data_IF_748038188906
#
_entry.id   IF_748038188906
#
_cell.length_a   1.000
_cell.length_b   1.000
_cell.length_c   1.000
_cell.angle_alpha   90.00
_cell.angle_beta   90.00
_cell.angle_gamma   90.00
#
_symmetry.space_group_name_H-M   'P 1'
#
loop_
_entity.id
_entity.type
_entity.pdbx_description
1 polymer ?
#
# COMPACT_ATOMS: atom_id res chain seq x y z
N UNK A 1 -0.81 15.65 -11.99
CA UNK A 1 -0.05 15.67 -13.49
C UNK A 1 -1.10 14.72 -14.12
N UNK A 2 -1.73 14.89 -15.49
CA UNK A 2 -2.41 13.85 -15.79
C UNK A 2 -1.78 12.76 -17.09
N UNK A 3 -2.30 11.36 -16.35
CA UNK A 3 -1.99 10.00 -16.97
C UNK A 3 -1.61 10.27 -18.34
N UNK A 4 0.02 9.75 -18.69
CA UNK A 4 0.02 10.30 -20.15
C UNK A 4 -1.02 9.84 -21.23
N UNK A 5 -1.37 10.33 -22.58
CA UNK A 5 -1.59 9.26 -23.48
C UNK A 5 -0.23 7.82 -23.66
N UNK A 6 -1.02 6.80 -23.54
CA UNK A 6 -0.49 5.39 -23.68
C UNK A 6 -0.81 5.21 -25.01
N UNK A 7 -0.13 5.91 -26.22
CA UNK A 7 -0.05 5.39 -27.50
C UNK A 7 0.39 4.14 -27.47
N UNK A 8 -0.57 2.93 -27.35
CA UNK A 8 0.16 1.53 -27.55
C UNK A 8 -0.66 0.41 -27.14
N UNK A 9 -2.03 0.95 -26.23
CA UNK A 9 -2.45 -0.31 -25.60
C UNK A 9 -3.73 -0.82 -26.22
N UNK A 10 -3.91 -2.45 -27.10
CA UNK A 10 -4.33 -2.53 -27.40
C UNK A 10 -5.40 -3.41 -26.40
N UNK A 11 -6.78 -2.41 -26.21
CA UNK A 11 -7.74 -3.21 -25.71
C UNK A 11 -8.64 -4.11 -26.35
N UNK A 12 -8.21 -4.71 -27.04
CA UNK A 12 -8.76 -6.04 -28.24
C UNK A 12 -7.65 -7.43 -27.83
N UNK A 13 -8.27 -8.19 -27.48
CA UNK A 13 -7.52 -9.64 -27.41
C UNK A 13 -7.92 -10.26 -29.35
N UNK A 14 -6.88 -10.71 -29.61
CA UNK A 14 -6.87 -11.17 -31.39
C UNK A 14 -5.97 -12.80 -30.76
N UNK A 15 -6.89 -13.63 -30.74
CA UNK A 15 -6.65 -14.55 -31.12
C UNK A 15 -7.01 -15.84 -32.45
N UNK A 16 -6.11 -16.96 -32.62
CA UNK A 16 -6.00 -17.75 -33.60
C UNK A 16 -6.64 -18.82 -32.93
N UNK A 17 -7.51 -19.52 -33.17
CA UNK A 17 -8.23 -20.81 -32.58
C UNK A 17 -8.56 -21.35 -34.13
N UNK A 18 -7.84 -22.93 -33.58
CA UNK A 18 -8.10 -24.26 -34.29
C UNK A 18 -9.38 -24.91 -34.28
N UNK A 19 -9.86 -25.27 -35.32
CA UNK A 19 -11.61 -25.99 -35.47
C UNK A 19 -11.10 -27.01 -35.57
N UNK A 20 -12.14 -28.04 -35.53
CA UNK A 20 -12.34 -29.59 -35.56
C UNK A 20 -12.44 -30.27 -37.23
N UNK A 21 -11.65 -30.72 -37.57
CA UNK A 21 -11.57 -31.71 -39.02
C UNK A 21 -12.86 -32.43 -39.08
N UNK A 22 -14.33 -32.11 -39.67
CA UNK A 22 -15.16 -32.86 -39.90
C UNK A 22 -15.96 -32.83 -41.11
N UNK A 23 -15.78 -34.50 -41.60
CA UNK A 23 -15.80 -34.88 -42.82
C UNK A 23 -17.40 -34.67 -43.50
N UNK A 24 -18.05 -34.64 -42.29
CA UNK A 24 -20.03 -34.75 -42.55
C UNK A 24 -20.11 -32.89 -42.87
N UNK A 25 -19.17 -31.81 -42.79
CA UNK A 25 -19.48 -31.02 -43.00
C UNK A 25 -18.88 -30.57 -44.24
N UNK A 26 -17.92 -31.27 -44.75
CA UNK A 26 -17.32 -30.65 -45.61
C UNK A 26 -15.95 -30.03 -45.07
N UNK A 27 -15.80 -30.07 -43.83
CA UNK A 27 -14.02 -29.54 -43.38
C UNK A 27 -13.36 -30.61 -43.46
N UNK A 28 -12.58 -30.62 -44.61
CA UNK A 28 -11.11 -31.71 -44.83
C UNK A 28 -10.30 -30.93 -43.85
N UNK A 29 -9.64 -29.99 -44.29
CA UNK A 29 -8.59 -29.34 -43.73
C UNK A 29 -8.79 -28.96 -42.44
N UNK A 30 -8.10 -28.75 -41.47
CA UNK A 30 -8.22 -28.10 -39.88
C UNK A 30 -7.87 -26.60 -40.14
N UNK A 31 -9.66 -25.64 -39.92
CA UNK A 31 -9.44 -24.55 -39.99
C UNK A 31 -9.36 -23.24 -39.49
N UNK A 32 -9.09 -22.56 -39.38
CA UNK A 32 -8.23 -21.54 -38.34
C UNK A 32 -9.01 -20.58 -38.25
N UNK A 33 -9.36 -20.39 -37.17
CA UNK A 33 -10.71 -18.98 -36.77
C UNK A 33 -9.90 -18.09 -36.12
N UNK A 34 -10.20 -16.67 -36.28
CA UNK A 34 -9.68 -15.08 -36.16
C UNK A 34 -10.85 -15.03 -34.84
N UNK A 35 -10.20 -14.89 -33.99
CA UNK A 35 -11.49 -14.74 -32.38
C UNK A 35 -10.66 -13.18 -31.63
N UNK A 36 -12.27 -12.19 -31.37
CA UNK A 36 -11.67 -11.22 -31.21
C UNK A 36 -12.40 -10.94 -29.82
N UNK A 37 -11.59 -10.71 -28.72
CA UNK A 37 -12.28 -9.92 -27.21
C UNK A 37 -11.93 -8.65 -27.40
N UNK A 38 -13.17 -7.57 -26.97
CA UNK A 38 -12.99 -6.68 -27.01
C UNK A 38 -13.93 -5.95 -25.32
N UNK A 39 -12.40 -5.19 -24.83
CA UNK A 39 -13.28 -4.70 -23.60
C UNK A 39 -13.58 -3.49 -24.11
N UNK A 40 -14.71 -2.72 -23.15
CA UNK A 40 -14.90 -1.24 -23.07
C UNK A 40 -13.90 -0.82 -21.64
N UNK A 41 -13.14 0.14 -22.43
CA UNK A 41 -12.42 0.34 -21.25
C UNK A 41 -12.89 1.96 -20.37
N UNK A 42 -12.44 1.49 -18.99
CA UNK A 42 -13.33 2.88 -17.94
C UNK A 42 -12.02 3.94 -18.16
N UNK A 43 -13.02 5.00 -18.42
CA UNK A 43 -12.85 6.62 -19.23
C UNK A 43 -11.60 6.98 -17.59
N UNK A 44 -10.82 7.96 -18.41
CA UNK A 44 -9.97 7.95 -17.62
C UNK A 44 -10.42 9.26 -16.30
N UNK A 45 -11.36 9.95 -16.74
CA UNK A 45 -11.72 10.71 -15.24
C UNK A 45 -12.73 9.74 -14.68
N UNK A 46 -13.12 8.44 -14.52
CA UNK A 46 -13.74 7.30 -13.46
C UNK A 46 -12.78 6.98 -13.02
N UNK A 47 -11.33 6.43 -14.18
CA UNK A 47 -9.86 6.09 -13.22
C UNK A 47 -9.67 7.13 -12.10
N UNK A 48 -9.48 7.88 -12.55
CA UNK A 48 -9.44 9.26 -11.51
C UNK A 48 -10.07 8.82 -10.21
N UNK A 49 -11.19 9.23 -9.66
CA UNK A 49 -12.15 8.91 -9.36
C UNK A 49 -11.71 7.85 -8.53
N UNK A 50 -11.61 6.28 -9.17
CA UNK A 50 -11.88 5.39 -8.83
C UNK A 50 -10.18 5.17 -7.55
N UNK A 51 -9.00 5.53 -7.88
CA UNK A 51 -8.02 5.44 -7.67
C UNK A 51 -7.73 6.89 -6.22
N UNK A 52 -8.66 7.80 -6.55
CA UNK A 52 -9.04 8.80 -5.14
C UNK A 52 -9.19 7.69 -4.32
N UNK A 53 -10.73 7.26 -4.02
CA UNK A 53 -11.39 6.02 -3.18
C UNK A 53 -10.46 4.83 -3.24
N UNK A 54 -9.96 4.43 -3.69
CA UNK A 54 -8.61 3.11 -3.63
C UNK A 54 -7.24 3.93 -1.97
N UNK A 55 -6.99 5.21 -2.48
CA UNK A 55 -6.21 5.95 -2.21
C UNK A 55 -6.64 6.14 -0.67
N UNK A 56 -7.81 6.52 -0.37
CA UNK A 56 -8.59 6.91 0.80
C UNK A 56 -8.55 5.44 1.74
N UNK A 57 -8.36 4.26 1.03
CA UNK A 57 -8.36 3.13 2.48
C UNK A 57 -6.95 2.44 1.99
N UNK A 58 -6.27 2.40 3.43
CA UNK A 58 -5.24 2.50 3.83
C UNK A 58 -4.54 0.75 3.51
N UNK A 59 -5.74 -0.40 3.95
CA UNK A 59 -5.74 -1.82 3.19
C UNK A 59 -6.06 -2.19 1.90
N UNK A 60 -6.24 -0.90 0.81
CA UNK A 60 -6.29 -1.54 -0.78
C UNK A 60 -5.45 -1.19 -1.08
N UNK A 61 -4.74 -0.13 -0.51
CA UNK A 61 -3.61 0.83 -1.20
C UNK A 61 -2.47 0.20 -1.05
N UNK A 62 -2.02 -0.61 0.34
CA UNK A 62 -0.83 -1.17 0.69
C UNK A 62 -0.97 -2.32 -0.34
N UNK A 63 -1.71 -3.30 -0.32
CA UNK A 63 -2.26 -4.55 -0.68
C UNK A 63 -1.70 -4.21 -2.62
N UNK A 64 -2.34 -3.45 -2.87
CA UNK A 64 -2.18 -3.05 -4.89
C UNK A 64 -0.61 -2.56 -4.65
N UNK A 65 -0.15 -1.52 -3.87
CA UNK A 65 1.46 -1.71 -3.85
C UNK A 65 2.22 -2.55 -3.65
N UNK A 66 2.00 -3.35 -3.24
CA UNK A 66 2.39 -4.97 -3.04
C UNK A 66 2.08 -6.25 -3.73
N UNK A 67 1.24 -5.88 -5.11
CA UNK A 67 0.97 -6.47 -6.02
C UNK A 67 -0.05 -7.35 -5.81
N UNK A 68 -0.82 -6.81 -4.65
CA UNK A 68 -2.30 -8.30 -4.23
C UNK A 68 -3.59 -7.46 -4.92
N UNK A 69 -4.51 -8.19 -4.96
CA UNK A 69 -5.74 -7.99 -5.67
C UNK A 69 -6.44 -8.24 -4.35
N UNK A 70 -7.25 -6.67 -3.73
CA UNK A 70 -8.03 -7.13 -2.34
C UNK A 70 -9.01 -7.42 -2.75
N UNK A 71 -9.72 -8.79 -2.09
CA UNK A 71 -11.09 -8.91 -2.41
C UNK A 71 -12.40 -8.48 -2.42
N UNK A 72 -12.34 -7.20 -1.79
CA UNK A 72 -12.49 -5.96 -1.83
C UNK A 72 -12.83 -4.87 -2.28
N UNK A 73 -12.29 -5.25 -3.75
CA UNK A 73 -12.03 -3.85 -4.14
C UNK A 73 -12.86 -2.99 -5.13
N UNK A 74 -13.72 -4.71 -5.46
CA UNK A 74 -14.89 -3.74 -6.27
C UNK A 74 -16.39 -3.19 -5.31
N UNK A 75 -15.77 -2.75 -4.20
CA UNK A 75 -16.62 -1.84 -3.45
C UNK A 75 -16.49 -0.89 -3.90
N UNK A 76 -15.14 -0.23 -4.16
CA UNK A 76 -14.81 0.78 -4.32
C UNK A 76 -14.52 1.52 -5.87
N UNK A 77 -15.20 0.37 -6.38
CA UNK A 77 -16.06 0.66 -8.01
C UNK A 77 -17.23 0.85 -8.25
N UNK A 78 -18.02 0.31 -7.20
CA UNK A 78 -19.76 0.27 -7.12
C UNK A 78 -19.94 2.00 -6.74
N UNK A 79 -19.38 2.58 -5.72
CA UNK A 79 -19.19 3.55 -5.19
C UNK A 79 -19.28 4.78 -6.28
N UNK A 80 -18.92 4.63 -7.69
CA UNK A 80 -19.07 5.42 -9.07
C UNK A 80 -19.48 5.15 -9.92
N UNK A 81 -20.29 3.88 -9.79
CA UNK A 81 -21.15 3.14 -10.96
C UNK A 81 -20.28 2.88 -11.70
N UNK A 82 -19.04 2.11 -11.77
CA UNK A 82 -18.31 1.15 -12.66
C UNK A 82 -18.13 0.00 -12.06
N UNK A 83 -17.46 -0.93 -12.62
CA UNK A 83 -16.81 -2.03 -12.46
C UNK A 83 -15.85 -2.10 -12.83
N UNK A 84 -14.69 -2.86 -11.98
CA UNK A 84 -13.53 -3.82 -12.61
C UNK A 84 -14.03 -4.71 -13.40
N UNK A 85 -14.09 -6.08 -12.59
CA UNK A 85 -15.30 -6.95 -13.19
C UNK A 85 -16.22 -6.58 -13.96
N UNK A 86 -15.92 -7.02 -15.56
CA UNK A 86 -17.43 -7.75 -16.44
C UNK A 86 -18.79 -8.26 -15.46
N UNK A 87 -19.92 -7.42 -15.57
CA UNK A 87 -21.02 -7.73 -14.74
C UNK A 87 -22.00 -8.23 -16.21
N UNK A 88 -21.52 -8.07 -17.22
CA UNK A 88 -22.79 -8.57 -18.36
C UNK A 88 -21.90 -8.82 -19.89
N UNK A 89 -22.88 -8.97 -20.48
CA UNK A 89 -22.28 -9.53 -21.82
C UNK A 89 -22.08 -8.14 -22.60
N UNK A 90 -23.04 -6.51 -22.35
CA UNK A 90 -22.33 -5.80 -22.69
C UNK A 90 -20.99 -5.08 -22.75
N UNK A 91 -20.45 -5.49 -21.42
CA UNK A 91 -19.57 -4.63 -20.84
C UNK A 91 -18.24 -5.45 -21.65
N UNK A 92 -18.16 -5.96 -22.27
CA UNK A 92 -17.27 -6.99 -23.57
C UNK A 92 -17.54 -7.53 -24.79
N UNK A 93 -17.47 -7.33 -25.90
CA UNK A 93 -17.76 -7.77 -27.14
C UNK A 93 -16.96 -8.55 -27.91
N UNK A 94 -17.52 -9.55 -28.11
CA UNK A 94 -16.83 -10.83 -28.93
C UNK A 94 -17.27 -11.25 -30.39
N UNK A 95 -16.14 -11.23 -31.28
CA UNK A 95 -16.51 -11.99 -32.83
C UNK A 95 -15.49 -13.45 -32.94
N UNK A 96 -16.49 -13.85 -34.06
CA UNK A 96 -15.38 -15.28 -34.08
C UNK A 96 -15.58 -15.62 -35.66
N UNK A 97 -14.73 -15.65 -36.65
CA UNK A 97 -14.83 -16.23 -37.55
C UNK A 97 -15.55 -17.32 -38.26
N UNK A 98 -15.98 -17.77 -37.06
CA UNK A 98 -16.29 -19.25 -37.29
C UNK A 98 -17.89 -19.55 -38.18
N UNK A 99 -17.93 -20.59 -38.57
CA UNK A 99 -19.43 -20.65 -39.19
C UNK A 99 -20.68 -20.43 -38.21
N UNK A 100 -20.38 -21.18 -36.89
CA UNK A 100 -21.11 -20.88 -35.80
C UNK A 100 -21.82 -19.62 -34.93
N UNK A 101 -23.35 -19.20 -35.73
CA UNK A 101 -24.29 -18.14 -34.69
C UNK A 101 -24.16 -17.77 -33.80
N UNK A 102 -24.03 -18.81 -32.76
CA UNK A 102 -23.90 -18.86 -30.97
C UNK A 102 -22.84 -17.58 -30.63
N UNK A 103 -23.48 -16.88 -29.46
CA UNK A 103 -22.19 -16.37 -28.75
C UNK A 103 -22.20 -16.38 -27.25
N UNK A 104 -21.66 -17.05 -26.46
CA UNK A 104 -20.13 -17.00 -27.01
C UNK A 104 -20.13 -18.65 -27.63
N UNK A 105 -19.13 -18.84 -28.94
CA UNK A 105 -19.62 -19.81 -29.67
C UNK A 105 -18.02 -20.85 -28.89
N UNK A 106 -17.73 -22.12 -29.74
CA UNK A 106 -16.84 -22.99 -28.98
C UNK A 106 -15.21 -22.11 -28.66
N UNK A 107 -15.32 -21.68 -29.86
CA UNK A 107 -14.41 -20.96 -29.92
C UNK A 107 -13.69 -19.69 -29.28
N UNK A 108 -14.55 -18.74 -28.97
CA UNK A 108 -14.69 -18.08 -27.78
C UNK A 108 -14.41 -18.31 -26.60
N UNK A 109 -15.53 -18.89 -26.09
CA UNK A 109 -15.66 -20.34 -25.43
C UNK A 109 -13.65 -20.56 -25.00
N UNK A 110 -13.14 -21.30 -25.54
CA UNK A 110 -11.72 -21.52 -25.43
C UNK A 110 -10.57 -20.33 -25.18
N UNK A 111 -11.12 -19.16 -25.43
CA UNK A 111 -10.14 -17.80 -25.58
C UNK A 111 -10.55 -17.33 -23.61
N UNK A 112 -12.03 -17.48 -23.52
CA UNK A 112 -12.38 -17.30 -22.41
C UNK A 112 -11.63 -17.88 -21.27
N UNK A 113 -11.73 -19.35 -21.54
CA UNK A 113 -10.69 -19.89 -20.74
C UNK A 113 -9.45 -19.52 -20.51
N UNK A 114 -8.56 -19.81 -21.64
CA UNK A 114 -7.17 -18.82 -21.44
C UNK A 114 -6.98 -17.98 -20.90
N UNK A 115 -8.03 -16.84 -21.61
CA UNK A 115 -8.16 -15.71 -20.42
C UNK A 115 -8.26 -15.76 -18.99
N UNK A 116 -9.13 -16.47 -18.82
CA UNK A 116 -8.94 -16.77 -17.58
C UNK A 116 -7.65 -17.10 -16.56
N UNK A 117 -7.82 -18.43 -16.82
CA UNK A 117 -6.23 -18.78 -16.67
C UNK A 117 -5.22 -17.87 -16.81
N UNK A 118 -5.19 -16.95 -17.67
CA UNK A 118 -3.86 -16.01 -17.80
C UNK A 118 -4.07 -14.97 -16.53
N UNK A 119 -5.36 -14.70 -16.18
CA UNK A 119 -5.96 -13.64 -15.40
C UNK A 119 -5.31 -14.25 -13.51
N UNK A 120 -6.12 -15.45 -13.53
CA UNK A 120 -5.49 -16.19 -12.60
C UNK A 120 -4.13 -16.34 -11.63
N UNK A 121 -3.37 -16.13 -13.03
CA UNK A 121 -1.53 -15.72 -13.04
C UNK A 121 -1.13 -14.68 -12.82
N UNK A 122 -2.01 -13.84 -13.59
CA UNK A 122 -1.70 -12.37 -13.14
C UNK A 122 -3.09 -11.15 -13.20
N UNK A 123 -3.63 -10.94 -12.38
CA UNK A 123 -4.79 -10.82 -11.81
C UNK A 123 -4.61 -9.24 -12.64
N UNK A 124 -3.06 -8.50 -12.55
CA UNK A 124 -3.14 -6.55 -12.87
C UNK A 124 -3.68 -6.93 -14.69
N UNK A 125 -3.62 -7.71 -15.27
CA UNK A 125 -3.94 -7.57 -16.61
C UNK A 125 -5.28 -7.29 -16.43
N UNK A 126 -6.41 -7.33 -15.98
CA UNK A 126 -7.61 -7.05 -15.80
C UNK A 126 -7.77 -5.46 -15.81
N UNK A 127 -6.50 -4.70 -15.08
CA UNK A 127 -6.61 -3.12 -14.70
C UNK A 127 -5.94 -2.68 -16.31
N UNK A 128 -5.27 -3.65 -17.22
CA UNK A 128 -4.05 -3.28 -18.29
C UNK A 128 -5.61 -3.37 -19.36
N UNK A 129 -6.91 -4.19 -19.35
CA UNK A 129 -7.25 -4.62 -20.18
C UNK A 129 -8.71 -3.56 -20.11
N UNK A 130 -8.81 -2.71 -18.65
CA UNK A 130 -9.60 -1.06 -18.72
C UNK A 130 -9.07 -0.55 -18.45
N UNK A 131 -7.79 -0.16 -19.31
CA UNK A 131 -7.04 0.94 -19.81
C UNK A 131 -6.47 1.54 -18.65
N UNK A 132 -5.83 1.09 -17.67
CA UNK A 132 -4.34 1.71 -17.19
C UNK A 132 -3.30 0.17 -16.55
N UNK A 133 -2.28 1.06 -16.96
CA UNK A 133 -0.78 0.14 -16.95
C UNK A 133 -1.03 -0.10 -15.51
N UNK A 134 -0.41 -1.71 -15.13
CA UNK A 134 0.32 -1.99 -13.50
C UNK A 134 1.01 -0.19 -12.99
N UNK A 135 1.97 -0.30 -13.82
CA UNK A 135 3.03 0.69 -13.71
C UNK A 135 1.97 2.62 -13.45
N UNK A 136 1.17 2.66 -14.06
CA UNK A 136 0.98 3.62 -14.05
C UNK A 136 -0.55 3.77 -12.89
N UNK A 137 -0.92 2.48 -12.11
CA UNK A 137 -1.75 2.50 -11.35
C UNK A 137 -0.83 2.30 -10.20
N UNK A 138 -0.22 1.72 -10.21
CA UNK A 138 1.19 1.99 -9.10
C UNK A 138 1.09 3.70 -8.68
N UNK A 139 2.19 4.15 -9.73
CA UNK A 139 2.61 5.34 -9.65
C UNK A 139 1.67 6.50 -9.55
N UNK A 140 0.41 6.55 -9.72
CA UNK A 140 -1.00 7.21 -9.54
C UNK A 140 -1.00 6.99 -7.92
N UNK A 141 -1.44 5.95 -7.16
CA UNK A 141 -1.18 5.67 -6.01
C UNK A 141 -0.38 6.31 -5.21
N UNK A 142 0.71 5.85 -5.45
CA UNK A 142 2.20 6.65 -4.89
C UNK A 142 1.80 8.16 -4.80
N UNK A 143 0.99 8.57 -5.84
CA UNK A 143 1.15 10.08 -5.48
C UNK A 143 0.19 10.88 -4.38
N UNK A 144 -0.97 9.84 -3.59
CA UNK A 144 -1.45 10.03 -2.52
C UNK A 144 -0.58 10.32 -1.53
N UNK A 145 -0.96 11.06 -0.39
CA UNK A 145 -0.34 11.05 1.17
C UNK A 145 -0.49 9.86 1.79
N UNK A 146 -1.19 8.87 1.41
CA UNK A 146 -1.02 7.25 1.75
C UNK A 146 -0.15 6.94 1.43
N UNK A 147 0.02 6.67 0.15
CA UNK A 147 0.91 6.11 -0.83
C UNK A 147 2.14 6.54 -0.71
N UNK A 148 2.29 7.56 -0.67
CA UNK A 148 3.78 8.40 0.01
C UNK A 148 4.14 7.90 0.79
N UNK A 149 3.74 7.67 2.19
CA UNK A 149 4.14 7.36 3.23
C UNK A 149 4.33 5.96 3.87
N UNK A 150 3.51 4.81 2.53
CA UNK A 150 3.61 3.64 2.55
C UNK A 150 5.16 3.32 1.28
N UNK A 151 5.14 4.34 0.36
CA UNK A 151 6.42 4.20 -0.44
C UNK A 151 7.74 4.27 0.13
N UNK A 152 7.40 5.46 0.98
CA UNK A 152 8.75 5.72 1.84
C UNK A 152 9.22 4.56 3.12
N UNK A 153 8.36 3.94 3.54
CA UNK A 153 8.74 3.15 4.14
C UNK A 153 9.11 1.93 3.30
N UNK A 154 8.46 1.26 2.32
CA UNK A 154 9.06 0.15 1.63
C UNK A 154 10.34 0.48 0.70
N UNK A 155 10.67 1.94 0.84
CA UNK A 155 12.03 2.43 0.55
C UNK A 155 12.94 2.47 1.14
N UNK A 156 12.51 2.52 2.61
CA UNK A 156 13.56 2.57 4.01
C UNK A 156 14.46 1.53 4.24
N UNK A 157 16.05 2.03 3.63
CA UNK A 157 16.61 0.82 3.75
C UNK A 157 16.32 -0.06 4.66
N UNK A 158 16.49 -0.75 4.87
CA UNK A 158 17.24 -1.27 6.27
C UNK A 158 18.33 -1.33 6.98
N UNK A 159 17.88 -0.22 8.35
CA UNK A 159 19.31 0.10 8.81
C UNK A 159 19.89 -1.15 8.87
N UNK A 160 21.66 -0.67 8.54
CA UNK A 160 22.59 -2.15 9.12
C UNK A 160 22.20 -2.23 10.72
N UNK A 161 22.14 -3.23 11.24
CA UNK A 161 21.94 -3.12 12.98
C UNK A 161 23.51 -3.34 13.80
N UNK A 162 23.82 -1.72 13.93
CA UNK A 162 25.23 -1.98 14.55
C UNK A 162 25.26 -2.62 15.87
N UNK A 163 25.95 -4.09 15.79
CA UNK A 163 25.74 -4.01 17.15
C UNK A 163 26.48 -3.21 18.02
N UNK A 164 25.87 -2.81 19.62
CA UNK A 164 26.20 -1.91 20.18
C UNK A 164 26.87 -2.28 21.53
N UNK A 165 28.07 -2.07 21.95
CA UNK A 165 28.69 -2.47 22.83
C UNK A 165 27.87 -3.20 24.33
N UNK A 166 27.18 -2.21 24.40
CA UNK A 166 25.91 -1.96 25.49
C UNK A 166 24.92 -1.60 25.16
N UNK A 167 23.70 -2.16 25.99
CA UNK A 167 22.54 -1.17 26.16
C UNK A 167 21.84 0.00 26.54
N UNK A 168 23.14 0.53 27.21
CA UNK A 168 22.88 1.73 28.32
C UNK A 168 23.60 2.53 27.67
N UNK A 169 23.34 3.91 27.59
CA UNK A 169 24.37 5.04 26.95
C UNK A 169 25.73 5.29 28.04
N UNK A 170 26.81 4.57 27.53
CA UNK A 170 28.05 4.89 28.15
C UNK A 170 28.66 6.27 28.82
N UNK A 171 28.47 6.76 29.80
CA UNK A 171 28.93 7.98 30.76
C UNK A 171 30.59 8.42 30.00
N UNK A 172 30.60 8.99 29.08
CA UNK A 172 31.93 9.50 28.47
C UNK A 172 32.11 10.75 29.48
N UNK A 173 33.78 10.34 30.55
CA UNK A 173 34.14 11.58 31.01
C UNK A 173 34.57 13.01 29.77
N UNK A 174 34.23 13.96 30.02
CA UNK A 174 34.18 15.33 29.46
C UNK A 174 35.21 15.99 30.03
N UNK A 175 36.33 16.29 29.32
CA UNK A 175 37.40 16.97 29.86
C UNK A 175 37.11 18.22 30.42
N UNK A 176 37.87 18.69 32.20
CA UNK A 176 37.16 19.93 32.22
C UNK A 176 38.24 21.15 31.93
N UNK A 177 37.45 22.14 31.56
CA UNK A 177 38.25 23.46 31.34
C UNK A 177 39.38 23.70 32.12
N UNK A 178 40.39 23.79 31.81
CA UNK A 178 41.26 23.97 32.69
C UNK A 178 41.66 25.69 33.56
N UNK A 179 40.80 26.38 33.07
CA UNK A 179 40.55 27.29 33.69
C UNK A 179 39.23 28.03 33.69
N UNK A 180 38.42 28.10 34.35
CA UNK A 180 36.67 28.41 34.70
C UNK A 180 37.17 29.78 35.45
N UNK A 181 36.77 30.98 35.40
CA UNK A 181 36.44 32.23 35.86
C UNK A 181 35.87 32.31 36.54
N UNK A 182 35.29 32.11 38.04
CA UNK A 182 34.37 32.59 38.85
C UNK A 182 32.84 33.63 38.16
N UNK A 183 33.58 34.52 37.53
CA UNK A 183 32.13 34.85 36.97
C UNK A 183 31.92 34.32 35.72
N UNK A 184 32.82 33.51 34.80
CA UNK A 184 31.76 32.75 34.01
C UNK A 184 31.20 31.61 34.69
N UNK A 185 31.55 30.86 36.03
CA UNK A 185 31.06 30.16 36.42
C UNK A 185 29.51 30.25 36.62
N UNK A 186 29.25 31.63 37.42
CA UNK A 186 27.96 31.96 37.88
C UNK A 186 26.77 32.67 36.62
N UNK A 187 27.84 33.08 35.78
CA UNK A 187 27.10 33.74 35.16
C UNK A 187 26.91 33.04 33.42
N UNK A 188 27.13 32.13 33.54
CA UNK A 188 27.60 31.21 32.52
C UNK A 188 28.30 31.64 31.14
N UNK A 189 29.18 30.96 30.18
CA UNK A 189 29.60 31.57 29.02
C UNK A 189 28.65 31.59 27.81
N UNK A 190 28.05 31.21 27.75
CA UNK A 190 26.81 31.18 26.74
C UNK A 190 25.83 31.45 27.66
N UNK A 191 24.50 32.59 27.27
CA UNK A 191 23.35 32.83 27.24
C UNK A 191 22.60 32.00 27.50
N UNK A 192 21.86 31.28 28.42
CA UNK A 192 21.01 30.44 28.19
C UNK A 192 20.07 30.27 27.30
N UNK A 193 19.76 29.82 26.26
CA UNK A 193 18.53 30.32 25.41
C UNK A 193 16.94 30.41 26.05
N UNK A 194 17.00 31.11 26.02
CA UNK A 194 15.37 31.76 26.68
C UNK A 194 13.76 31.07 26.34
N UNK A 195 13.76 30.22 25.53
CA UNK A 195 13.16 29.20 24.62
C UNK A 195 13.81 27.89 24.82
N UNK A 196 13.06 26.99 25.66
CA UNK A 196 13.32 25.64 25.58
C UNK A 196 12.80 24.77 24.66
N UNK A 197 13.35 24.11 23.65
CA UNK A 197 12.09 23.43 22.79
C UNK A 197 11.37 22.18 23.64
N UNK A 198 10.13 22.63 23.55
CA UNK A 198 8.96 21.79 24.27
C UNK A 198 9.75 20.12 23.55
N UNK A 199 9.83 19.46 24.66
CA UNK A 199 10.26 18.13 23.88
C UNK A 199 9.21 17.67 23.10
N UNK A 200 9.15 16.55 21.94
CA UNK A 200 8.17 15.87 21.88
C UNK A 200 7.25 15.19 23.05
N UNK A 201 5.77 15.11 23.22
CA UNK A 201 4.92 14.37 23.55
C UNK A 201 5.49 12.87 23.21
N UNK A 202 6.15 12.17 24.49
CA UNK A 202 5.80 10.96 24.01
C UNK A 202 4.79 10.37 24.03
N UNK A 203 5.07 9.35 23.25
CA UNK A 203 3.91 8.50 23.50
C UNK A 203 3.55 7.22 24.60
N UNK A 204 4.62 6.84 25.15
CA UNK A 204 4.72 6.02 26.13
C UNK A 204 4.73 7.02 27.51
N UNK A 205 4.00 6.26 28.42
CA UNK A 205 4.29 7.16 29.79
C UNK A 205 5.12 6.53 30.67
N UNK A 206 6.02 7.74 31.20
CA UNK A 206 6.94 7.03 32.24
C UNK A 206 7.81 6.40 31.51
N UNK A 207 8.34 6.46 29.88
CA UNK A 207 9.71 5.74 29.71
C UNK A 207 10.97 5.71 30.44
N UNK A 208 11.24 7.11 30.81
CA UNK A 208 12.44 7.21 31.77
C UNK A 208 12.48 6.09 33.29
N UNK A 209 11.48 5.88 33.24
CA UNK A 209 11.67 4.69 34.66
C UNK A 209 11.07 3.47 34.42
N UNK A 210 10.50 2.85 33.54
CA UNK A 210 10.68 2.02 32.21
C UNK A 210 11.71 1.40 31.87
N UNK A 211 12.45 2.26 31.53
CA UNK A 211 13.97 2.33 31.16
C UNK A 211 14.89 1.80 32.00
N UNK A 212 15.23 2.25 33.29
CA UNK A 212 15.84 1.76 34.66
C UNK A 212 15.30 0.72 35.39
N UNK A 213 13.78 0.12 34.91
CA UNK A 213 13.47 -1.03 35.17
C UNK A 213 13.24 -1.13 37.38
N UNK A 214 13.19 -2.56 37.96
CA UNK A 214 12.48 -2.19 39.61
C UNK A 214 13.82 -2.52 39.80
N UNK A 215 15.22 -2.70 39.31
CA UNK A 215 16.67 -2.37 39.88
C UNK A 215 17.69 -1.42 40.24
N UNK A 216 18.04 -1.63 41.15
CA UNK A 216 17.62 -2.19 42.58
C UNK A 216 16.40 -2.09 43.17
N UNK A 217 16.51 -3.24 44.25
CA UNK A 217 14.72 -3.41 45.22
C UNK A 217 14.71 -2.03 46.30
N UNK A 218 14.59 -0.93 46.06
CA UNK A 218 14.24 0.56 46.97
C UNK A 218 12.85 -0.24 47.35
N UNK A 219 12.28 -0.40 46.24
CA UNK A 219 10.70 -0.63 46.73
C UNK A 219 10.28 -1.81 47.60
N UNK A 220 9.64 -1.34 48.35
CA UNK A 220 8.89 -2.62 49.82
C UNK A 220 7.22 -3.11 49.63
N UNK A 221 6.73 -2.21 48.68
CA UNK A 221 4.90 -2.55 48.50
C UNK A 221 4.90 -4.14 47.92
N UNK A 222 3.48 -3.61 47.42
CA UNK A 222 2.89 -5.21 46.71
C UNK A 222 2.80 -4.92 45.01
N UNK A 223 2.86 -3.86 44.60
CA UNK A 223 2.37 -2.99 43.58
C UNK A 223 3.75 -3.27 42.95
N UNK A 224 3.90 -3.26 41.73
CA UNK A 224 5.31 -2.77 40.89
C UNK A 224 5.75 -1.22 41.48
N UNK A 225 7.20 -0.57 41.34
CA UNK A 225 7.29 0.87 41.48
C UNK A 225 6.86 1.33 39.86
N UNK A 226 7.55 0.93 39.06
CA UNK A 226 7.06 1.40 37.65
C UNK A 226 5.57 1.61 37.17
N UNK A 227 4.50 0.59 37.96
CA UNK A 227 3.25 0.46 37.66
C UNK A 227 2.84 1.65 38.49
N UNK A 228 2.84 1.97 40.26
CA UNK A 228 2.35 3.49 40.44
C UNK A 228 3.21 4.26 39.95
N UNK A 229 4.19 4.43 39.56
CA UNK A 229 4.92 5.44 38.85
C UNK A 229 4.14 6.14 37.53
N UNK A 230 3.84 5.13 36.91
CA UNK A 230 3.02 5.39 35.46
C UNK A 230 2.18 5.96 36.04
N UNK A 231 0.95 5.88 36.85
CA UNK A 231 -0.36 6.52 37.15
C UNK A 231 -0.24 7.57 37.18
N UNK A 232 1.17 8.05 38.48
CA UNK A 232 1.21 9.81 38.73
C UNK A 232 1.66 10.14 37.85
N UNK A 233 2.29 10.06 36.63
CA UNK A 233 2.75 10.39 35.68
C UNK A 233 1.64 10.74 34.79
N UNK A 234 0.55 9.47 34.68
CA UNK A 234 -0.55 10.20 33.95
C UNK A 234 -1.29 11.07 34.35
N UNK A 235 -2.05 11.27 35.84
CA UNK A 235 -2.04 11.84 36.57
C UNK A 235 -1.54 13.17 36.47
N UNK A 236 -0.36 13.40 36.28
CA UNK A 236 0.85 15.02 36.34
C UNK A 236 0.29 15.23 34.81
N UNK A 237 0.46 14.79 34.08
CA UNK A 237 0.00 14.95 32.43
C UNK A 237 -1.24 15.26 31.94
N UNK A 238 -2.15 14.66 33.11
CA UNK A 238 -3.54 15.17 32.79
C UNK A 238 -4.26 16.01 33.60
N UNK A 239 -3.48 17.08 34.64
CA UNK A 239 -3.79 17.30 35.77
C UNK A 239 -4.27 17.28 36.48
N UNK A 240 -4.92 15.51 36.95
CA UNK A 240 -5.70 15.06 37.84
C UNK A 240 -6.88 15.03 37.05
N UNK A 241 -7.13 15.60 35.98
CA UNK A 241 -8.23 15.05 35.31
C UNK A 241 -9.02 13.50 35.36
N UNK A 242 -10.45 13.19 35.64
CA UNK A 242 -10.46 11.71 35.95
C UNK A 242 -10.17 11.31 34.33
N UNK A 243 -9.96 10.50 34.69
CA UNK A 243 -9.62 9.48 33.34
C UNK A 243 -11.36 8.47 32.91
N UNK A 244 -12.16 9.24 31.97
CA UNK A 244 -13.35 8.92 31.52
C UNK A 244 -13.24 7.15 31.26
#
# INVERSE_FOLDING_TARGET
>A
MPLSPTDGFKFDLDAKVRGSVNPYFGVYKEPLYSTQIKFEPISRAKWNAVIAVIASKASLISRLLLNEIPDNIEDSFKLLDVNLLPRSRKDFKTSCSCPDYSNPCKHIAGVYYLLAAELDNDPFLLFELRGISREDLKAELAKSPLGQALSAEMNAQEQDLVPVDSYYTKVEGMPVPESTSLKTFWQGEKRLPQTLDTPPTMSVAAIAIKKQGDFPSFWHRDNSFIEAMEELYQRVKTKNKPLL
#
